data_IF_150885257791
#
_entry.id   IF_150885257791
#
_cell.length_a   1.000
_cell.length_b   1.000
_cell.length_c   1.000
_cell.angle_alpha   90.00
_cell.angle_beta   90.00
_cell.angle_gamma   90.00
#
_symmetry.space_group_name_H-M   'P 1'
#
loop_
_entity.id
_entity.type
_entity.pdbx_description
1 polymer ?
#
# COMPACT_ATOMS: atom_id res chain seq x y z
N UNK A 1 10.56 -17.42 -15.04
CA UNK A 1 9.44 -17.32 -15.32
C UNK A 1 9.05 -16.67 -16.31
N UNK A 2 8.34 -17.07 -17.86
CA UNK A 2 8.53 -16.48 -19.01
C UNK A 2 7.45 -15.03 -19.34
N UNK A 3 7.38 -14.00 -19.37
CA UNK A 3 6.32 -12.76 -19.46
C UNK A 3 4.58 -12.90 -19.69
N UNK A 4 4.53 -14.32 -20.42
CA UNK A 4 2.78 -15.08 -20.24
C UNK A 4 2.96 -14.72 -18.64
N UNK A 5 3.63 -15.60 -18.30
CA UNK A 5 3.59 -16.45 -17.08
C UNK A 5 3.54 -14.53 -15.98
N UNK A 6 4.11 -13.67 -15.92
CA UNK A 6 4.33 -12.95 -15.30
C UNK A 6 2.77 -11.83 -15.18
N UNK A 7 2.69 -11.91 -16.58
CA UNK A 7 1.27 -11.26 -17.19
C UNK A 7 0.09 -12.00 -16.48
N UNK A 8 0.15 -13.46 -16.16
CA UNK A 8 -1.34 -14.14 -16.04
C UNK A 8 -0.83 -14.03 -14.33
N UNK A 9 0.20 -14.07 -13.38
CA UNK A 9 0.24 -14.09 -12.63
C UNK A 9 -0.08 -12.44 -11.96
N UNK A 10 0.04 -11.22 -12.90
CA UNK A 10 -0.15 -9.75 -12.30
C UNK A 10 -1.65 -9.73 -12.46
N UNK A 11 -2.31 -9.92 -13.63
CA UNK A 11 -3.70 -10.01 -13.86
C UNK A 11 -4.61 -10.75 -12.52
N UNK A 12 -3.92 -11.58 -11.91
CA UNK A 12 -4.51 -12.17 -10.66
C UNK A 12 -4.50 -11.98 -9.23
N UNK A 13 -3.07 -11.60 -9.19
CA UNK A 13 -2.42 -11.15 -8.18
C UNK A 13 -4.08 -9.43 -7.90
N UNK A 14 -4.15 -9.34 -6.26
CA UNK A 14 -4.13 -9.98 -5.26
C UNK A 14 -4.89 -11.09 -4.58
N UNK A 15 -5.36 -11.95 -5.52
CA UNK A 15 -6.74 -12.79 -5.27
C UNK A 15 -6.03 -14.06 -4.70
N UNK A 16 -6.12 -14.06 -3.17
CA UNK A 16 -6.16 -15.49 -2.67
C UNK A 16 -4.68 -15.15 -1.83
N UNK A 17 -3.87 -13.92 -1.46
CA UNK A 17 -3.13 -13.60 -0.85
C UNK A 17 -3.43 -12.81 0.41
N UNK A 18 -2.32 -13.35 1.35
CA UNK A 18 -2.90 -13.08 2.96
C UNK A 18 -2.01 -11.37 3.14
N UNK A 19 -2.99 -10.79 3.96
CA UNK A 19 -2.27 -9.52 4.58
C UNK A 19 -1.10 -10.17 5.78
N UNK A 20 -0.14 -10.12 5.46
CA UNK A 20 0.98 -9.83 6.66
C UNK A 20 1.10 -9.12 7.86
N UNK A 21 0.57 -7.57 7.46
CA UNK A 21 0.86 -7.04 8.08
C UNK A 21 0.42 -5.22 7.74
N UNK A 22 0.04 -4.00 8.41
CA UNK A 22 -0.17 -3.38 8.02
C UNK A 22 0.85 -2.30 8.67
N UNK A 23 1.83 -1.40 7.45
CA UNK A 23 2.94 -0.64 8.34
C UNK A 23 3.40 0.52 7.17
N UNK A 24 4.06 1.66 8.06
CA UNK A 24 4.39 2.86 6.79
C UNK A 24 5.28 2.27 5.99
N UNK A 25 4.94 3.45 4.64
CA UNK A 25 5.97 3.06 3.94
C UNK A 25 7.77 3.65 4.04
N UNK A 26 8.49 3.03 3.62
CA UNK A 26 9.98 2.93 3.70
C UNK A 26 10.01 3.95 2.75
N UNK A 27 11.24 4.58 2.83
CA UNK A 27 12.14 5.43 2.33
C UNK A 27 12.25 5.10 0.77
N UNK A 28 13.12 3.99 0.56
CA UNK A 28 13.19 2.87 -0.20
C UNK A 28 12.04 2.34 -1.14
N UNK A 29 10.48 2.69 -0.80
CA UNK A 29 9.75 2.08 -1.36
C UNK A 29 9.08 3.75 -1.93
N UNK A 30 9.15 4.80 -1.13
CA UNK A 30 8.79 5.61 -2.17
C UNK A 30 9.98 6.29 -2.91
N UNK A 31 11.41 6.22 -2.62
CA UNK A 31 11.91 6.52 -4.38
C UNK A 31 11.78 5.78 -5.20
N UNK A 32 11.55 4.17 -4.56
CA UNK A 32 11.02 3.04 -6.11
C UNK A 32 9.92 3.62 -6.38
N UNK A 33 9.07 4.17 -5.88
CA UNK A 33 7.64 5.35 -6.26
C UNK A 33 7.86 6.29 -7.12
N UNK A 34 8.97 7.08 -7.12
CA UNK A 34 9.15 8.58 -7.65
C UNK A 34 8.85 9.31 -6.79
N UNK A 35 9.02 9.07 -5.86
CA UNK A 35 8.23 10.27 -4.23
C UNK A 35 9.66 11.00 -4.05
N UNK A 36 9.86 12.39 -4.66
CA UNK A 36 10.52 13.28 -4.63
C UNK A 36 10.63 13.97 -2.63
N UNK A 37 9.97 14.06 -2.25
CA UNK A 37 9.90 14.41 -0.87
C UNK A 37 9.86 13.72 0.86
N UNK A 38 10.94 13.88 1.58
CA UNK A 38 10.73 12.92 2.54
C UNK A 38 9.76 13.10 3.36
N UNK A 39 9.00 14.01 3.10
CA UNK A 39 8.62 14.06 4.45
C UNK A 39 6.83 13.33 4.27
N UNK A 40 6.03 13.35 2.77
CA UNK A 40 4.73 12.90 2.11
C UNK A 40 4.73 11.38 2.09
N UNK A 41 6.23 10.94 2.27
CA UNK A 41 5.94 9.01 2.16
C UNK A 41 5.39 8.91 3.74
N UNK A 42 5.98 9.56 4.79
CA UNK A 42 6.27 8.85 6.19
C UNK A 42 4.81 8.21 6.79
N UNK A 43 3.57 9.48 6.37
CA UNK A 43 2.27 9.32 6.21
C UNK A 43 1.85 7.61 5.40
N UNK A 44 2.35 7.35 4.38
CA UNK A 44 1.67 6.30 3.95
C UNK A 44 1.32 4.98 4.29
N UNK A 45 0.05 4.00 4.67
CA UNK A 45 -0.29 3.22 4.74
C UNK A 45 0.34 2.28 3.79
N UNK A 46 1.16 0.81 4.35
CA UNK A 46 1.24 0.13 2.90
C UNK A 46 1.04 -1.31 3.93
N UNK A 47 -0.01 -2.02 2.61
CA UNK A 47 -0.40 -3.49 3.25
C UNK A 47 0.90 -4.22 2.63
N UNK A 48 0.98 -5.01 3.53
CA UNK A 48 1.94 -6.33 3.12
C UNK A 48 1.59 -7.64 3.29
N UNK A 49 1.56 -8.30 1.88
CA UNK A 49 1.62 -9.66 1.72
C UNK A 49 2.32 -10.61 2.01
N UNK A 50 1.97 -11.87 2.26
CA UNK A 50 2.75 -12.76 3.31
C UNK A 50 3.62 -13.46 1.94
N UNK A 51 3.16 -13.11 0.73
CA UNK A 51 4.09 -13.61 -0.74
C UNK A 51 5.37 -12.66 -1.01
N UNK A 52 4.81 -11.26 0.05
CA UNK A 52 5.89 -10.33 -0.31
C UNK A 52 5.58 -9.27 -1.13
N UNK A 53 4.14 -9.18 -2.14
CA UNK A 53 3.44 -8.19 -2.42
C UNK A 53 3.26 -7.05 -1.97
N UNK A 54 3.36 -5.68 -2.13
CA UNK A 54 2.89 -4.68 -1.22
C UNK A 54 1.65 -3.91 -2.08
N UNK A 55 0.56 -3.38 -1.76
CA UNK A 55 -0.24 -2.44 -1.91
C UNK A 55 0.00 -1.32 -1.29
N UNK A 56 -0.47 0.13 -1.91
CA UNK A 56 -0.01 1.46 -1.30
C UNK A 56 -0.98 2.46 -1.73
N UNK A 57 -1.57 3.57 -1.51
CA UNK A 57 -2.01 4.31 -2.21
C UNK A 57 -1.25 5.35 -3.32
N UNK A 58 -1.86 5.88 -4.14
CA UNK A 58 -0.79 6.47 -5.30
C UNK A 58 -0.71 7.96 -4.47
N UNK A 59 0.45 8.60 -4.76
CA UNK A 59 0.64 9.82 -4.61
C UNK A 59 -0.45 10.69 -5.27
N UNK A 60 -1.18 12.01 -5.01
CA UNK A 60 -1.93 12.37 -6.31
C UNK A 60 -1.22 13.51 -6.81
N UNK A 61 -1.88 13.79 -8.38
CA UNK A 61 -1.06 15.02 -9.50
C UNK A 61 -1.05 15.96 -9.47
N UNK A 62 -0.98 16.17 -7.71
CA UNK A 62 -0.38 17.40 -7.44
C UNK A 62 0.97 17.71 -6.71
N UNK A 63 1.02 16.41 -6.11
CA UNK A 63 2.71 15.72 -5.46
C UNK A 63 1.94 15.85 -3.95
N UNK A 64 0.68 15.35 -3.14
CA UNK A 64 0.98 15.33 -2.07
C UNK A 64 0.83 14.30 -1.88
N UNK A 65 0.61 13.82 -0.35
CA UNK A 65 1.03 12.65 0.42
C UNK A 65 -0.37 11.53 -0.05
N UNK A 66 0.17 10.50 0.13
CA UNK A 66 -0.87 9.19 -0.51
C UNK A 66 -2.07 9.56 0.24
N UNK A 67 -2.98 8.76 -0.74
CA UNK A 67 -4.81 8.63 -0.43
C UNK A 67 -4.88 8.23 0.49
N UNK A 68 -6.38 8.50 1.03
CA UNK A 68 -6.52 7.23 2.39
C UNK A 68 -7.30 6.48 2.03
N UNK A 69 -6.80 4.72 2.00
CA UNK A 69 -7.85 3.73 1.68
C UNK A 69 -9.08 3.05 2.82
N UNK A 70 -9.75 3.00 1.92
CA UNK A 70 -10.96 2.84 2.86
C UNK A 70 -11.11 1.30 2.58
N UNK A 71 -12.19 0.41 3.25
CA UNK A 71 -12.15 -0.79 3.52
C UNK A 71 -13.53 -1.35 3.56
N UNK A 72 -14.28 -2.53 2.90
CA UNK A 72 -15.79 -2.81 3.31
C UNK A 72 -15.36 -4.20 3.09
N UNK A 73 -15.99 -5.16 3.76
CA UNK A 73 -16.71 -6.56 3.91
C UNK A 73 -17.62 -6.85 4.28
N UNK A 74 -18.15 -7.53 2.97
CA UNK A 74 -19.63 -8.19 2.80
C UNK A 74 -20.16 -9.20 3.99
N UNK A 75 -18.99 -9.48 4.47
CA UNK A 75 -19.60 -10.82 5.73
C UNK A 75 -19.34 -10.11 7.01
N UNK A 76 -19.06 -9.02 7.14
CA UNK A 76 -19.04 -8.24 8.18
C UNK A 76 -19.75 -6.62 8.09
N UNK A 77 -21.33 -6.78 7.23
CA UNK A 77 -22.34 -5.41 7.54
C UNK A 77 -22.17 -5.20 7.84
N UNK A 78 -21.74 -3.27 7.53
CA UNK A 78 -21.63 -2.28 8.45
C UNK A 78 -20.67 -2.11 8.99
N UNK A 79 -19.43 -2.58 8.75
CA UNK A 79 -17.71 -2.18 8.97
C UNK A 79 -17.21 -1.80 7.85
N UNK A 80 -16.65 -0.60 8.48
CA UNK A 80 -15.61 0.21 7.66
C UNK A 80 -14.24 -0.03 8.20
N UNK A 81 -13.51 -0.39 7.85
CA UNK A 81 -11.91 0.17 8.09
C UNK A 81 -11.24 0.98 6.73
N UNK A 82 -11.04 2.33 7.59
CA UNK A 82 -9.91 2.93 7.32
C UNK A 82 -8.49 3.34 7.52
N UNK A 83 -7.64 3.14 6.74
CA UNK A 83 -6.48 2.97 6.83
C UNK A 83 -5.70 4.61 6.46
N UNK A 84 -6.06 5.08 7.84
CA UNK A 84 -5.16 7.07 8.08
C UNK A 84 -4.06 6.61 8.16
N UNK A 85 -3.38 8.26 7.08
CA UNK A 85 -2.00 8.18 7.34
C UNK A 85 -1.95 8.38 8.78
N UNK A 86 -1.02 7.80 10.28
CA UNK A 86 -0.94 8.01 11.07
C UNK A 86 0.96 8.19 11.17
N UNK A 87 1.02 9.67 11.52
CA UNK A 87 2.81 10.47 11.90
C UNK A 87 2.62 8.64 12.60
N UNK A 88 3.72 7.96 12.04
CA UNK A 88 5.04 7.80 12.68
C UNK A 88 6.06 8.44 13.02
N UNK A 89 6.76 8.28 14.32
CA UNK A 89 7.53 8.97 15.09
C UNK A 89 8.74 8.54 13.93
N UNK A 90 9.24 9.90 13.06
CA UNK A 90 10.58 9.74 12.73
C UNK A 90 11.62 9.49 13.03
N UNK A 91 11.60 9.08 14.34
CA UNK A 91 12.76 8.52 14.86
C UNK A 91 13.27 6.91 15.31
N UNK A 92 12.54 5.78 14.58
CA UNK A 92 12.97 4.66 14.81
C UNK A 92 13.31 3.95 13.44
#
# INVERSE_FOLDING_TARGET
MTEDEINKMMGSWPVGATVKETRGMTAEEAERAGWEHPSDWMDVMVIEFDDGGILYPSRDGEGNSGGVLFGECKLLPGSSLSFYPVRGNANV
#
